data_IF_573702672938
#
_entry.id   IF_573702672938
#
_cell.length_a   1.000
_cell.length_b   1.000
_cell.length_c   1.000
_cell.angle_alpha   90.00
_cell.angle_beta   90.00
_cell.angle_gamma   90.00
#
_symmetry.space_group_name_H-M   'P 1'
#
loop_
_entity.id
_entity.type
_entity.pdbx_description
1 polymer ?
#
# COMPACT_ATOMS: atom_id res chain seq x y z
N UNK A 1 6.23 2.95 -12.87
CA UNK A 1 6.13 3.64 -11.39
C UNK A 1 4.79 4.65 -12.21
N UNK A 2 3.96 5.28 -11.08
CA UNK A 2 2.94 5.97 -11.57
C UNK A 2 2.67 6.50 -12.93
N UNK A 3 3.27 6.77 -14.03
CA UNK A 3 3.07 7.06 -14.97
C UNK A 3 3.63 5.94 -16.46
N UNK A 4 2.49 5.69 -17.19
CA UNK A 4 2.11 5.92 -18.22
C UNK A 4 0.91 4.52 -18.38
N UNK A 5 -0.57 5.76 -19.34
CA UNK A 5 -1.85 4.72 -19.07
C UNK A 5 -2.06 4.78 -18.28
N UNK A 6 -2.84 5.69 -17.33
CA UNK A 6 -3.65 6.36 -16.16
C UNK A 6 -3.56 5.24 -15.37
N UNK A 7 -3.08 4.58 -14.77
CA UNK A 7 -3.06 3.51 -13.77
C UNK A 7 -2.11 3.71 -12.58
N UNK A 8 -2.92 4.06 -11.49
CA UNK A 8 -2.18 4.16 -9.91
C UNK A 8 -1.39 2.79 -9.26
N UNK A 9 -0.46 2.67 -8.82
CA UNK A 9 0.51 1.93 -7.95
C UNK A 9 -0.85 1.24 -7.47
N UNK A 10 -0.58 -0.04 -7.12
CA UNK A 10 -1.44 -0.94 -6.36
C UNK A 10 -2.28 -0.40 -4.99
N UNK A 11 -1.32 0.86 -4.33
CA UNK A 11 -1.85 1.11 -3.21
C UNK A 11 -2.26 2.36 -3.17
N UNK A 12 -2.18 2.86 -4.14
CA UNK A 12 -3.13 4.50 -4.50
C UNK A 12 -4.30 4.39 -4.99
N UNK A 13 -5.29 4.34 -4.74
CA UNK A 13 -6.73 4.58 -5.50
C UNK A 13 -6.57 6.11 -5.63
N UNK A 14 -7.46 6.13 -6.94
CA UNK A 14 -7.97 7.11 -7.68
C UNK A 14 -8.71 8.15 -7.18
N UNK A 15 -8.73 9.26 -6.42
CA UNK A 15 -10.37 10.58 -6.05
C UNK A 15 -10.88 10.35 -7.04
N UNK A 16 -10.87 10.75 -8.49
CA UNK A 16 -12.42 10.60 -9.46
C UNK A 16 -13.22 9.71 -9.15
N UNK A 17 -12.40 8.39 -9.21
CA UNK A 17 -13.79 7.09 -8.53
C UNK A 17 -14.25 7.04 -7.44
N UNK A 18 -14.14 7.20 -6.09
CA UNK A 18 -14.27 7.60 -4.84
C UNK A 18 -15.68 8.57 -5.16
N UNK A 19 -15.20 9.46 -5.87
CA UNK A 19 -16.25 10.51 -5.72
C UNK A 19 -17.75 10.68 -6.69
N UNK A 20 -17.92 10.01 -7.70
CA UNK A 20 -18.47 9.35 -8.34
C UNK A 20 -18.92 10.01 -9.48
N UNK A 21 -17.88 11.33 -9.62
CA UNK A 21 -17.75 11.87 -11.08
C UNK A 21 -17.29 11.05 -12.46
N UNK A 22 -18.88 11.04 -13.34
CA UNK A 22 -19.32 10.18 -13.69
C UNK A 22 -18.49 10.25 -14.96
N UNK A 23 -17.08 10.96 -15.01
CA UNK A 23 -16.11 10.74 -16.41
C UNK A 23 -15.35 10.87 -16.06
N UNK A 24 -14.78 9.34 -15.37
CA UNK A 24 -13.74 8.84 -15.27
C UNK A 24 -12.45 8.88 -16.68
N UNK A 25 -13.04 9.06 -17.85
CA UNK A 25 -12.50 8.92 -18.62
C UNK A 25 -11.51 10.26 -18.97
N UNK A 26 -12.46 11.36 -18.55
CA UNK A 26 -11.53 12.91 -18.99
C UNK A 26 -10.73 12.95 -17.81
N UNK A 27 -10.54 12.76 -16.40
CA UNK A 27 -10.38 13.18 -15.43
C UNK A 27 -8.32 12.42 -15.91
N UNK A 28 -7.89 11.32 -16.60
CA UNK A 28 -7.04 10.46 -17.04
C UNK A 28 -6.56 10.99 -18.41
N UNK A 29 -7.18 11.85 -19.11
CA UNK A 29 -7.32 11.88 -21.32
C UNK A 29 -6.12 12.62 -21.12
N UNK A 30 -4.75 12.82 -20.55
CA UNK A 30 -3.41 13.08 -20.41
C UNK A 30 -2.76 12.10 -20.00
N UNK A 31 -3.26 10.83 -19.92
CA UNK A 31 -2.44 9.27 -19.59
C UNK A 31 -2.04 9.84 -17.64
N UNK A 32 -2.30 11.16 -17.43
CA UNK A 32 -2.22 10.77 -16.12
C UNK A 32 -3.40 11.54 -14.86
N UNK A 33 -3.62 11.22 -13.63
CA UNK A 33 -4.80 11.92 -12.84
C UNK A 33 -4.30 13.11 -12.64
N UNK A 34 -5.41 13.73 -13.18
CA UNK A 34 -5.82 15.60 -12.72
C UNK A 34 -6.49 15.53 -11.10
N UNK A 35 -6.62 14.37 -10.91
CA UNK A 35 -7.68 14.31 -9.79
C UNK A 35 -7.04 14.07 -8.14
N UNK A 36 -5.35 14.05 -8.64
CA UNK A 36 -4.01 13.67 -7.56
C UNK A 36 -4.68 14.97 -6.26
N UNK A 37 -4.48 14.63 -5.03
CA UNK A 37 -4.39 15.63 -4.54
C UNK A 37 -2.52 16.13 -4.35
N UNK A 38 -2.39 17.37 -3.63
CA UNK A 38 -1.27 17.99 -3.76
C UNK A 38 -0.13 17.35 -3.84
N UNK A 39 0.33 16.27 -2.69
CA UNK A 39 1.43 15.45 -2.19
C UNK A 39 1.49 14.48 -3.40
N UNK A 40 0.71 14.16 -3.99
CA UNK A 40 0.94 13.20 -5.18
C UNK A 40 0.98 13.51 -6.35
N UNK A 41 0.47 14.68 -6.42
CA UNK A 41 0.55 15.54 -7.82
C UNK A 41 2.17 15.99 -8.15
N UNK A 42 2.60 16.62 -6.55
CA UNK A 42 4.03 16.73 -6.73
C UNK A 42 4.63 15.05 -6.47
N UNK A 43 4.35 14.11 -6.48
CA UNK A 43 4.83 13.16 -6.46
C UNK A 43 4.38 12.61 -8.11
N UNK A 44 4.15 12.54 -8.92
CA UNK A 44 3.45 12.38 -9.81
C UNK A 44 4.69 13.58 -10.84
N UNK A 45 4.73 14.85 -10.57
CA UNK A 45 6.05 15.18 -11.58
C UNK A 45 7.59 15.07 -11.06
N UNK A 46 7.62 14.45 -10.19
CA UNK A 46 9.06 14.06 -9.32
C UNK A 46 9.03 12.64 -9.87
N UNK A 47 8.37 11.59 -9.96
CA UNK A 47 8.41 10.54 -10.86
C UNK A 47 8.50 10.72 -12.19
N UNK A 48 7.89 11.62 -12.96
CA UNK A 48 8.02 11.72 -14.56
C UNK A 48 9.24 12.81 -14.66
N UNK A 49 9.84 13.63 -13.84
CA UNK A 49 11.04 13.84 -14.01
C UNK A 49 12.27 12.88 -13.91
N UNK A 50 12.32 11.47 -12.92
CA UNK A 50 12.84 10.81 -12.76
C UNK A 50 13.14 10.40 -14.38
N UNK A 51 11.57 9.73 -15.23
CA UNK A 51 11.76 8.96 -15.62
C UNK A 51 12.44 9.70 -17.11
N UNK A 52 12.07 11.14 -17.28
CA UNK A 52 13.55 11.76 -18.46
C UNK A 52 14.54 12.35 -18.00
N UNK A 53 14.83 11.98 -16.92
CA UNK A 53 16.00 12.31 -16.83
C UNK A 53 17.26 11.96 -17.76
N UNK A 54 18.70 13.27 -17.89
CA UNK A 54 19.21 12.95 -18.38
C UNK A 54 20.20 12.67 -17.55
N UNK A 55 21.82 12.06 -18.17
CA UNK A 55 23.33 12.16 -16.74
C UNK A 55 23.34 14.06 -16.38
N UNK A 56 23.11 14.84 -17.21
CA UNK A 56 23.43 16.14 -16.99
C UNK A 56 22.40 16.46 -15.81
N UNK A 57 21.02 15.93 -15.81
CA UNK A 57 20.09 16.36 -14.52
C UNK A 57 20.01 15.42 -13.59
N UNK A 58 20.54 14.26 -13.84
CA UNK A 58 19.91 13.37 -12.80
C UNK A 58 20.47 13.82 -11.30
N UNK A 59 21.55 14.02 -10.86
CA UNK A 59 21.69 14.95 -9.47
C UNK A 59 20.57 15.67 -9.11
N UNK A 60 20.41 16.74 -9.96
CA UNK A 60 19.49 17.58 -9.52
C UNK A 60 17.83 17.22 -9.84
N UNK A 61 17.85 15.89 -10.19
CA UNK A 61 16.22 15.56 -9.89
C UNK A 61 16.47 14.62 -8.56
N UNK A 62 17.20 13.85 -8.25
CA UNK A 62 17.55 13.70 -6.82
C UNK A 62 17.43 14.08 -5.41
N UNK A 63 17.76 15.22 -5.92
CA UNK A 63 18.14 16.83 -4.91
C UNK A 63 16.65 17.03 -4.73
N UNK A 64 15.85 16.87 -5.86
CA UNK A 64 14.71 17.39 -5.59
C UNK A 64 12.98 16.44 -4.78
N UNK A 65 13.93 15.09 -5.46
CA UNK A 65 13.02 14.13 -4.69
C UNK A 65 13.09 14.17 -2.95
N UNK A 66 14.96 13.92 -2.46
CA UNK A 66 14.76 13.95 -1.17
C UNK A 66 14.22 15.36 -0.31
N UNK A 67 14.52 16.61 -1.12
CA UNK A 67 13.96 17.86 -0.64
C UNK A 67 12.74 17.26 -0.02
N UNK A 68 11.73 16.81 -1.36
CA UNK A 68 10.71 16.34 -0.97
C UNK A 68 10.30 15.38 0.39
N UNK A 69 10.74 14.79 0.06
CA UNK A 69 11.00 13.70 1.43
C UNK A 69 11.20 14.12 2.79
N UNK A 70 12.50 14.90 2.92
CA UNK A 70 12.36 16.03 3.57
C UNK A 70 11.44 16.73 4.17
N UNK A 71 10.97 17.46 3.03
CA UNK A 71 9.22 17.75 3.46
C UNK A 71 8.08 17.35 4.08
N UNK A 72 7.84 16.08 3.89
CA UNK A 72 7.28 15.15 4.12
C UNK A 72 7.81 14.91 5.49
N UNK A 73 8.68 14.39 5.69
CA UNK A 73 9.22 14.09 6.52
C UNK A 73 8.96 15.47 7.91
N UNK A 74 9.22 16.35 7.76
CA UNK A 74 9.32 17.66 8.63
C UNK A 74 8.10 18.12 8.99
N UNK A 75 6.78 18.20 8.02
CA UNK A 75 5.80 17.89 8.04
C UNK A 75 4.31 17.49 8.56
N UNK A 76 4.83 16.27 8.83
CA UNK A 76 3.60 14.78 9.12
C UNK A 76 3.15 15.14 9.91
N UNK A 77 3.82 15.76 11.40
CA UNK A 77 3.10 16.26 12.95
C UNK A 77 2.17 17.06 12.66
N UNK A 78 1.38 17.46 11.88
CA UNK A 78 0.56 18.56 11.47
C UNK A 78 -0.43 17.48 10.14
N UNK A 79 -0.34 16.77 10.11
CA UNK A 79 -1.02 16.35 8.61
C UNK A 79 -2.22 15.34 9.86
N UNK A 80 -3.12 15.57 8.82
CA UNK A 80 -4.30 14.34 8.89
C UNK A 80 -4.25 13.41 8.40
N UNK A 81 -5.08 12.06 8.79
CA UNK A 81 -4.73 10.95 7.61
C UNK A 81 -4.71 10.69 6.82
N UNK A 82 -5.16 11.30 6.00
CA UNK A 82 -5.72 11.49 4.30
C UNK A 82 -4.20 12.13 3.71
N UNK A 83 -3.50 12.82 4.81
CA UNK A 83 -2.31 13.97 4.21
C UNK A 83 -1.20 12.61 4.58
N UNK A 84 -1.34 12.06 5.57
CA UNK A 84 -0.13 11.39 6.27
C UNK A 84 -0.30 9.90 5.40
N UNK A 85 -1.41 9.40 4.65
CA UNK A 85 -1.59 8.32 3.79
C UNK A 85 -0.70 8.69 2.27
N UNK A 86 -1.19 9.91 2.14
CA UNK A 86 -0.36 10.33 0.86
C UNK A 86 0.98 10.57 0.66
N UNK A 87 1.01 10.98 1.83
CA UNK A 87 2.89 11.44 2.22
C UNK A 87 3.51 10.10 2.07
N UNK A 88 2.89 9.19 2.78
CA UNK A 88 3.67 7.88 3.09
C UNK A 88 3.50 7.20 2.04
N UNK A 89 2.62 7.16 0.61
CA UNK A 89 2.31 6.98 -0.59
C UNK A 89 3.47 7.39 -1.60
N UNK A 90 3.85 8.52 -1.27
CA UNK A 90 4.79 9.77 -1.86
C UNK A 90 6.23 9.00 -1.63
N UNK A 91 6.63 8.61 -0.29
CA UNK A 91 7.73 8.11 -0.01
C UNK A 91 8.14 6.85 -0.31
N UNK A 92 6.89 6.47 -0.19
CA UNK A 92 6.91 4.33 -0.80
C UNK A 92 7.39 4.52 -2.40
N UNK A 93 6.95 5.53 -2.77
CA UNK A 93 7.47 5.51 -4.51
C UNK A 93 8.76 5.99 -4.82
N UNK A 94 9.11 7.20 -3.92
CA UNK A 94 10.54 7.25 -3.96
C UNK A 94 11.45 6.23 -3.44
N UNK A 95 11.25 5.43 -3.12
CA UNK A 95 12.39 3.90 -2.20
C UNK A 95 12.17 3.76 -3.16
N UNK A 96 11.08 2.78 -4.06
CA UNK A 96 10.67 2.35 -4.85
C UNK A 96 11.90 2.54 -6.61
N UNK A 97 11.42 3.93 -6.30
CA UNK A 97 12.46 4.59 -7.53
C UNK A 97 14.39 4.71 -7.61
N UNK A 98 14.90 4.46 -5.81
CA UNK A 98 15.68 4.30 -5.47
C UNK A 98 16.50 2.79 -5.55
N UNK A 99 15.14 1.93 -5.06
CA UNK A 99 15.47 0.91 -5.42
C UNK A 99 15.94 -0.07 -7.01
N UNK A 100 15.36 0.96 -8.06
CA UNK A 100 15.40 0.80 -9.47
C UNK A 100 16.56 1.54 -9.73
N UNK A 101 17.79 2.32 -9.20
CA UNK A 101 18.54 2.95 -9.58
C UNK A 101 19.64 3.17 -8.29
N UNK A 102 20.02 1.83 -8.19
CA UNK A 102 21.31 1.59 -6.99
C UNK A 102 22.38 2.39 -6.99
N UNK A 103 23.00 2.59 -8.55
CA UNK A 103 24.14 3.35 -8.70
C UNK A 103 24.49 4.47 -8.35
N UNK A 104 22.70 5.28 -7.98
CA UNK A 104 23.11 6.49 -7.29
C UNK A 104 22.64 6.73 -6.01
N UNK A 105 22.84 5.65 -5.07
CA UNK A 105 22.97 5.54 -3.66
C UNK A 105 23.94 6.16 -3.12
N UNK A 106 25.76 5.95 -3.52
CA UNK A 106 26.38 6.55 -2.88
C UNK A 106 26.34 7.98 -2.59
N UNK A 107 25.90 8.76 -4.04
CA UNK A 107 26.24 10.20 -4.26
C UNK A 107 24.75 10.55 -3.57
N UNK A 108 23.79 9.90 -2.62
CA UNK A 108 22.82 10.27 -2.30
C UNK A 108 22.85 10.16 -0.92
N UNK A 109 21.83 11.11 -0.07
CA UNK A 109 21.54 11.65 0.93
C UNK A 109 20.49 10.15 1.40
N UNK A 110 20.65 8.86 1.46
CA UNK A 110 19.67 8.08 1.64
C UNK A 110 18.53 8.09 3.09
N UNK A 111 19.42 8.89 4.33
CA UNK A 111 19.30 8.76 5.75
C UNK A 111 17.34 9.51 5.46
N UNK A 112 16.72 10.37 4.76
CA UNK A 112 15.48 10.93 4.74
C UNK A 112 15.04 10.01 4.22
N UNK A 113 15.20 8.70 3.42
CA UNK A 113 14.06 8.10 2.65
C UNK A 113 14.44 6.32 3.66
N UNK A 114 15.42 6.25 4.32
CA UNK A 114 15.17 5.32 5.37
C UNK A 114 14.56 5.82 6.62
N UNK A 115 14.39 6.74 7.18
CA UNK A 115 13.99 7.72 8.46
C UNK A 115 12.22 7.98 8.09
N UNK A 116 12.07 9.00 7.13
CA UNK A 116 10.81 9.01 6.67
C UNK A 116 9.37 8.32 6.33
N UNK A 117 9.63 7.11 6.01
CA UNK A 117 8.13 5.99 6.50
C UNK A 117 8.37 5.63 7.68
N UNK A 118 9.49 5.66 8.27
CA UNK A 118 9.01 5.09 10.00
C UNK A 118 8.13 6.27 10.85
N UNK A 119 8.54 7.70 10.91
CA UNK A 119 8.08 8.96 11.00
C UNK A 119 6.09 8.67 10.67
N UNK A 120 6.45 8.92 9.64
CA UNK A 120 5.19 9.44 8.74
C UNK A 120 4.39 7.61 9.46
N UNK A 121 4.66 6.53 9.44
CA UNK A 121 3.63 5.02 9.40
C UNK A 121 3.16 5.29 11.09
N UNK A 122 4.21 5.77 11.85
CA UNK A 122 3.81 5.59 13.56
C UNK A 122 2.86 6.51 12.89
N UNK A 123 2.79 7.64 13.12
CA UNK A 123 1.74 8.85 12.83
C UNK A 123 0.44 8.00 12.39
N UNK A 124 0.50 7.57 10.78
CA UNK A 124 -0.37 7.16 10.29
C UNK A 124 -1.27 5.69 11.58
N UNK A 125 -0.27 4.68 11.89
CA UNK A 125 -1.02 3.94 12.79
C UNK A 125 -1.55 4.48 13.78
N UNK A 126 -1.46 5.48 14.52
CA UNK A 126 -2.29 6.65 15.68
C UNK A 126 -3.48 6.89 15.49
N UNK A 127 -3.60 7.44 13.66
CA UNK A 127 -4.88 8.05 13.30
C UNK A 127 -5.81 7.09 12.56
N UNK A 128 -5.14 5.95 12.19
CA UNK A 128 -6.17 5.10 11.42
C UNK A 128 -6.03 3.78 12.08
N UNK A 129 -7.23 3.34 12.28
CA UNK A 129 -8.00 2.02 12.38
C UNK A 129 -8.12 1.41 11.38
N UNK A 130 -6.77 0.73 10.32
CA UNK A 130 -6.60 -0.05 9.51
C UNK A 130 -6.38 -1.54 9.86
N UNK A 131 -6.61 -1.44 11.06
CA UNK A 131 -6.59 -2.81 11.28
C UNK A 131 -7.46 -3.70 11.69
N UNK A 132 -8.63 -3.30 11.44
CA UNK A 132 -10.05 -3.93 11.94
C UNK A 132 -11.08 -4.57 10.59
N UNK A 133 -11.79 -5.60 10.70
CA UNK A 133 -12.50 -5.94 9.29
C UNK A 133 -13.54 -4.84 9.09
N UNK A 134 -12.92 -4.88 7.32
CA UNK A 134 -13.72 -3.75 6.68
C UNK A 134 -14.55 -4.42 6.10
N UNK A 135 -14.93 -5.76 6.62
CA UNK A 135 -16.33 -6.46 5.75
C UNK A 135 -17.07 -6.43 6.48
N UNK A 136 -16.56 -6.29 8.07
CA UNK A 136 -18.07 -6.53 9.37
C UNK A 136 -18.64 -5.69 9.20
N UNK A 137 -18.63 -3.80 8.88
CA UNK A 137 -19.52 -2.59 9.17
C UNK A 137 -20.84 -2.87 8.51
N UNK A 138 -22.16 -2.84 8.57
CA UNK A 138 -22.85 -2.60 7.66
C UNK A 138 -23.31 -0.72 7.32
N UNK A 139 -22.30 -0.16 7.43
CA UNK A 139 -22.66 1.51 7.53
C UNK A 139 -21.06 1.98 6.82
N UNK A 140 -19.84 1.53 6.34
CA UNK A 140 -19.05 1.70 6.10
C UNK A 140 -18.92 2.54 4.75
N UNK A 141 -18.49 3.81 4.79
CA UNK A 141 -18.58 4.65 3.27
C UNK A 141 -17.28 4.27 3.07
N UNK A 142 -17.85 4.30 1.59
CA UNK A 142 -16.99 3.90 0.60
C UNK A 142 -15.27 4.11 0.31
N UNK A 143 -15.25 6.17 0.64
CA UNK A 143 -14.44 6.17 0.97
C UNK A 143 -13.54 5.76 1.82
N UNK A 144 -14.09 5.95 3.46
CA UNK A 144 -13.48 5.46 4.41
C UNK A 144 -12.97 4.45 4.14
N UNK A 145 -13.85 3.29 3.78
CA UNK A 145 -12.88 1.76 3.06
C UNK A 145 -11.93 1.60 2.32
N UNK A 146 -11.48 2.80 1.21
CA UNK A 146 -10.87 2.96 0.11
C UNK A 146 -9.72 4.12 0.95
N UNK A 147 -9.59 4.41 1.96
CA UNK A 147 -8.48 4.98 3.22
C UNK A 147 -7.96 4.17 3.51
N UNK A 148 -9.24 2.94 4.42
CA UNK A 148 -7.74 2.06 5.53
C UNK A 148 -7.67 1.13 4.66
N UNK A 149 -8.23 0.49 3.31
CA UNK A 149 -7.35 0.13 2.88
C UNK A 149 -6.54 0.23 1.95
N UNK A 150 -6.71 1.48 1.71
CA UNK A 150 -5.12 1.68 0.70
C UNK A 150 -3.66 2.15 1.98
N UNK A 151 -4.22 2.26 3.22
CA UNK A 151 -3.30 2.56 4.46
C UNK A 151 -3.06 0.60 4.32
N UNK A 152 -3.34 -0.24 4.37
CA UNK A 152 -2.87 -1.68 4.40
C UNK A 152 -1.98 -2.05 3.46
N UNK A 153 -2.43 -1.68 2.30
CA UNK A 153 -1.39 -1.62 1.02
C UNK A 153 -0.49 -0.87 0.98
N UNK A 154 -0.94 0.23 1.34
CA UNK A 154 0.86 0.86 1.49
C UNK A 154 2.01 0.45 2.28
N UNK A 155 1.33 -0.63 3.56
CA UNK A 155 2.16 -0.75 4.59
C UNK A 155 2.96 -1.94 4.77
N UNK A 156 1.80 -2.86 3.84
CA UNK A 156 2.24 -4.00 2.96
C UNK A 156 3.33 -3.83 1.57
N UNK A 157 3.42 -2.94 1.26
CA UNK A 157 4.42 -2.56 0.04
C UNK A 157 5.64 -2.13 0.92
N UNK A 158 5.22 -1.49 1.98
CA UNK A 158 6.90 -1.19 3.20
C UNK A 158 7.32 -2.52 3.24
N UNK A 159 6.29 -3.71 4.25
CA UNK A 159 7.07 -4.87 4.28
C UNK A 159 7.60 -5.96 3.45
N UNK A 160 7.04 -5.15 2.31
CA UNK A 160 7.65 -6.51 0.94
C UNK A 160 8.96 -5.68 0.25
N UNK A 161 9.31 -4.36 0.62
CA UNK A 161 10.46 -3.50 0.37
C UNK A 161 11.72 -3.66 1.61
N UNK A 162 11.32 -3.84 2.27
CA UNK A 162 11.93 -4.06 3.29
C UNK A 162 12.67 -5.49 3.45
N UNK A 163 11.82 -6.67 3.25
CA UNK A 163 12.18 -8.01 3.12
C UNK A 163 13.28 -8.35 1.76
N UNK A 164 12.55 -7.36 0.68
CA UNK A 164 13.67 -7.19 -0.72
C UNK A 164 15.25 -6.60 -0.38
N UNK A 165 15.02 -6.10 0.05
CA UNK A 165 16.38 -4.95 0.08
C UNK A 165 17.00 -5.15 1.70
N UNK A 166 16.78 -5.98 1.95
CA UNK A 166 16.94 -6.11 3.79
C UNK A 166 17.51 -4.85 4.41
N UNK A 167 16.66 -4.30 4.38
CA UNK A 167 16.98 -2.37 5.14
C UNK A 167 15.69 -2.64 6.14
N UNK A 168 16.10 -2.30 7.45
CA UNK A 168 15.35 -1.83 8.45
C UNK A 168 15.17 -0.45 8.69
N UNK A 169 13.80 0.26 7.86
CA UNK A 169 13.00 1.04 8.68
C UNK A 169 13.02 1.49 9.95
N UNK A 170 13.15 0.55 10.76
CA UNK A 170 12.87 0.61 12.46
C UNK A 170 14.27 1.47 13.02
N UNK A 171 13.90 2.69 12.43
CA UNK A 171 15.34 3.27 12.58
C UNK A 171 15.81 3.95 14.59
N UNK A 172 14.46 4.11 14.79
CA UNK A 172 14.21 4.36 16.30
C UNK A 172 14.24 3.48 17.19
N UNK A 173 14.16 2.02 16.86
CA UNK A 173 14.02 0.70 17.74
C UNK A 173 12.38 0.81 18.30
N UNK A 174 11.39 1.16 17.79
CA UNK A 174 9.74 1.58 18.30
C UNK A 174 9.64 0.19 18.67
N UNK A 175 8.38 -0.18 19.35
CA UNK A 175 7.83 -1.17 20.01
C UNK A 175 6.47 -1.36 18.25
N UNK A 176 6.95 -0.96 17.38
CA UNK A 176 6.10 -1.45 16.69
C UNK A 176 5.90 -3.17 16.70
N UNK A 177 5.10 -3.86 17.27
CA UNK A 177 5.17 -5.62 17.00
C UNK A 177 5.32 -6.53 15.82
N UNK A 178 6.80 -5.80 15.14
CA UNK A 178 6.80 -6.42 13.70
C UNK A 178 5.00 -6.29 12.73
N UNK A 179 5.45 -6.68 11.70
CA UNK A 179 4.30 -7.03 10.31
C UNK A 179 3.58 -8.29 10.86
N UNK A 180 3.36 -9.10 12.07
CA UNK A 180 2.34 -10.31 12.63
C UNK A 180 1.29 -9.70 12.03
N UNK A 181 1.22 -8.59 12.54
CA UNK A 181 -0.26 -8.13 12.59
C UNK A 181 -0.89 -7.24 12.08
N UNK A 182 -0.31 -7.13 10.83
CA UNK A 182 -0.39 -6.62 9.16
C UNK A 182 -1.68 -7.38 8.96
N UNK A 183 -2.83 -6.67 8.45
CA UNK A 183 -3.91 -7.37 8.24
C UNK A 183 -3.05 -8.21 6.15
N UNK A 184 -3.68 -8.40 5.72
CA UNK A 184 -3.85 -9.27 4.66
C UNK A 184 -4.42 -7.97 3.32
N UNK A 185 -3.98 -7.54 2.17
CA UNK A 185 -5.06 -6.84 1.12
C UNK A 185 -6.14 -7.31 1.04
N UNK A 186 -7.13 -6.67 0.89
CA UNK A 186 -8.67 -6.82 0.18
C UNK A 186 -8.16 -7.66 -1.04
N UNK A 187 -9.04 -8.45 -1.33
CA UNK A 187 -9.13 -9.20 -2.86
C UNK A 187 -9.64 -7.76 -4.21
N UNK A 188 -9.48 -8.53 -5.24
CA UNK A 188 -9.34 -7.52 -6.16
C UNK A 188 -11.01 -7.21 -6.55
N UNK A 189 -12.07 -7.96 -5.77
CA UNK A 189 -13.06 -7.37 -6.07
C UNK A 189 -13.47 -6.14 -5.62
N UNK A 190 -13.17 -5.83 -4.44
CA UNK A 190 -13.27 -4.29 -3.35
C UNK A 190 -12.21 -3.16 -3.88
N UNK A 191 -11.00 -3.75 -4.31
CA UNK A 191 -10.55 -2.75 -5.04
C UNK A 191 -10.25 -2.05 -6.52
N UNK A 192 -10.80 -2.95 -7.29
CA UNK A 192 -11.85 -2.33 -8.57
C UNK A 192 -11.46 -0.91 -8.49
N UNK A 193 -11.76 -0.45 -9.68
CA UNK A 193 -12.17 1.10 -9.73
C UNK A 193 -13.76 0.91 -10.70
N UNK A 194 -14.51 0.48 -10.21
CA UNK A 194 -15.93 0.05 -10.49
C UNK A 194 -16.62 1.44 -9.97
N UNK A 195 -18.07 1.91 -10.37
CA UNK A 195 -19.39 2.28 -10.24
C UNK A 195 -19.66 1.84 -8.38
N UNK A 196 -20.26 2.97 -7.92
CA UNK A 196 -20.51 3.40 -6.76
C UNK A 196 -21.59 2.22 -6.45
N UNK A 197 -22.13 1.71 -7.33
CA UNK A 197 -23.41 0.98 -6.83
C UNK A 197 -22.87 -0.55 -7.11
N UNK A 198 -21.54 -0.70 -8.24
CA UNK A 198 -21.06 -2.07 -8.41
C UNK A 198 -20.17 -2.17 -7.04
N UNK A 199 -19.96 -1.17 -6.98
CA UNK A 199 -18.97 -1.82 -5.55
C UNK A 199 -19.68 -1.75 -4.52
N UNK A 200 -20.92 -1.51 -3.98
CA UNK A 200 -21.97 -1.13 -3.02
C UNK A 200 -22.60 -2.63 -3.12
N UNK A 201 -22.86 -2.99 -4.41
CA UNK A 201 -23.14 -4.73 -4.51
C UNK A 201 -22.59 -5.56 -3.99
N UNK A 202 -21.52 -5.48 -4.55
CA UNK A 202 -19.89 -6.42 -4.33
C UNK A 202 -19.48 -6.78 -2.53
N UNK A 203 -19.44 -5.74 -1.97
CA UNK A 203 -19.44 -4.98 -0.73
C UNK A 203 -20.50 -5.76 0.24
N UNK A 204 -21.71 -6.18 0.12
CA UNK A 204 -23.00 -6.23 0.83
C UNK A 204 -23.05 -7.99 0.49
N UNK A 205 -22.30 -8.57 -0.70
CA UNK A 205 -21.86 -10.05 -0.82
C UNK A 205 -21.03 -10.73 -0.10
N UNK A 206 -19.85 -9.80 0.14
CA UNK A 206 -18.66 -9.96 0.66
C UNK A 206 -18.69 -9.63 2.31
N UNK A 207 -19.41 -8.94 2.70
CA UNK A 207 -20.02 -8.83 4.08
C UNK A 207 -21.14 -9.76 4.55
N UNK A 208 -21.78 -10.36 3.56
CA UNK A 208 -22.41 -11.29 4.03
C UNK A 208 -22.09 -12.56 4.22
N UNK A 209 -21.00 -12.87 3.48
CA UNK A 209 -19.81 -14.24 3.61
C UNK A 209 -19.08 -14.07 4.97
N UNK A 210 -18.37 -13.02 5.80
CA UNK A 210 -17.05 -12.70 5.95
C UNK A 210 -17.41 -11.62 7.35
N UNK A 211 -18.65 -11.18 7.51
CA UNK A 211 -18.59 -10.32 8.84
C UNK A 211 -18.12 -10.79 10.13
N UNK A 212 -18.72 -11.93 10.24
CA UNK A 212 -17.83 -12.76 11.57
C UNK A 212 -16.51 -13.56 11.77
N UNK A 213 -15.68 -13.51 10.43
CA UNK A 213 -14.77 -13.44 10.07
C UNK A 213 -13.33 -13.04 10.93
N UNK A 214 -12.49 -13.81 11.56
CA UNK A 214 -11.28 -12.65 11.63
C UNK A 214 -10.51 -12.18 10.59
N UNK A 215 -9.79 -10.95 10.52
CA UNK A 215 -9.14 -10.38 9.67
C UNK A 215 -7.73 -11.34 9.33
N UNK A 216 -7.82 -11.67 8.36
CA UNK A 216 -6.30 -12.67 8.14
C UNK A 216 -5.49 -11.19 8.23
N UNK A 217 -3.92 -11.83 8.67
CA UNK A 217 -2.69 -11.47 8.44
C UNK A 217 -1.62 -11.72 7.91
N UNK A 218 -0.38 -11.17 8.19
CA UNK A 218 0.59 -11.80 7.63
C UNK A 218 1.32 -12.98 8.86
N UNK A 219 0.46 -12.82 10.09
CA UNK A 219 1.23 -14.25 10.77
C UNK A 219 0.12 -15.34 10.33
N UNK A 220 -0.91 -15.63 10.31
CA UNK A 220 -1.81 -16.24 9.30
C UNK A 220 -1.26 -17.14 8.78
N UNK A 221 -1.02 -15.97 7.51
CA UNK A 221 -0.21 -16.62 6.25
C UNK A 221 1.26 -17.48 6.47
N UNK A 222 1.93 -16.96 7.04
CA UNK A 222 3.31 -17.66 7.58
C UNK A 222 2.88 -19.36 8.50
N UNK A 223 1.77 -19.35 8.84
CA UNK A 223 1.01 -20.40 9.74
C UNK A 223 0.61 -21.06 8.35
N UNK A 224 -0.35 -20.51 7.52
CA UNK A 224 -0.99 -21.54 6.33
C UNK A 224 0.42 -22.06 5.55
N UNK A 225 1.24 -21.45 5.17
CA UNK A 225 2.64 -21.97 4.79
C UNK A 225 3.37 -22.99 5.08
N UNK A 226 3.35 -23.07 6.83
CA UNK A 226 3.92 -24.25 7.54
C UNK A 226 3.03 -25.50 7.29
N UNK A 227 1.37 -25.14 7.44
CA UNK A 227 0.82 -26.33 7.57
C UNK A 227 0.63 -27.44 6.19
N UNK A 228 1.15 -26.11 4.57
CA UNK A 228 0.82 -27.06 3.51
C UNK A 228 2.23 -27.60 3.26
N UNK A 229 3.45 -27.25 3.76
CA UNK A 229 4.56 -28.10 4.03
C UNK A 229 4.65 -29.55 5.22
N UNK A 230 3.36 -29.27 5.54
CA UNK A 230 3.36 -30.69 7.15
C UNK A 230 2.24 -31.71 6.81
N UNK A 231 1.76 -31.54 5.23
CA UNK A 231 0.25 -32.27 4.60
C UNK A 231 -0.55 -33.11 5.91
N UNK A 232 -0.96 -31.29 6.55
CA UNK A 232 -1.48 -31.33 7.87
C UNK A 232 -3.23 -30.94 6.72
N UNK A 233 -3.71 -31.71 6.61
CA UNK A 233 -5.02 -31.51 6.00
C UNK A 233 -6.22 -32.30 6.97
N UNK A 234 -6.68 -32.12 8.11
CA UNK A 234 -7.44 -31.99 9.06
C UNK A 234 -8.92 -31.17 9.22
N UNK A 235 -9.33 -31.41 9.46
CA UNK A 235 -11.05 -30.54 9.90
C UNK A 235 -10.79 -29.68 10.97
N UNK A 236 -9.23 -29.64 11.43
CA UNK A 236 -8.45 -28.73 12.63
C UNK A 236 -8.86 -26.57 12.64
N UNK A 237 -8.46 -26.28 13.25
CA UNK A 237 -8.75 -25.40 13.53
C UNK A 237 -7.68 -24.53 12.22
N UNK A 238 -6.63 -25.36 12.00
CA UNK A 238 -5.56 -24.80 11.12
C UNK A 238 -5.80 -25.35 9.65
N UNK A 239 -6.94 -26.54 9.58
CA UNK A 239 -7.10 -26.83 7.89
C UNK A 239 -8.47 -25.33 7.94
N UNK A 240 -9.09 -25.13 8.89
CA UNK A 240 -9.94 -24.10 8.40
C UNK A 240 -8.87 -22.48 8.12
N UNK A 241 -8.13 -22.73 8.05
CA UNK A 241 -7.15 -21.34 7.87
C UNK A 241 -6.39 -21.13 7.10
N UNK A 242 -6.18 -22.58 6.71
CA UNK A 242 -5.55 -23.00 5.47
C UNK A 242 -6.90 -22.71 4.09
N UNK A 243 -8.06 -23.38 4.42
CA UNK A 243 -9.00 -23.02 3.35
C UNK A 243 -9.45 -21.68 3.32
N UNK A 244 -9.15 -20.65 4.59
CA UNK A 244 -9.00 -19.18 4.27
C UNK A 244 -8.32 -18.55 3.20
N UNK A 245 -7.48 -18.86 3.55
CA UNK A 245 -5.69 -18.59 2.54
C UNK A 245 -5.90 -18.68 1.34
N UNK A 246 -6.51 -20.22 0.80
CA UNK A 246 -6.82 -20.55 0.03
C UNK A 246 -7.68 -19.30 -0.89
N UNK A 247 -8.95 -19.48 -0.23
CA UNK A 247 -10.09 -18.38 -0.69
C UNK A 247 -9.45 -17.02 -0.97
N UNK A 248 -8.74 -16.29 -0.41
CA UNK A 248 -8.01 -15.24 -0.30
C UNK A 248 -6.81 -15.30 -1.65
N UNK A 249 -5.96 -16.58 -1.77
CA UNK A 249 -5.45 -16.16 -2.69
C UNK A 249 -5.93 -16.46 -4.62
N UNK A 250 -7.47 -17.06 -4.60
CA UNK A 250 -8.38 -17.35 -5.37
C UNK A 250 -8.58 -15.56 -5.57
N UNK A 251 -8.74 -14.71 -4.75
CA UNK A 251 -8.99 -13.32 -4.78
C UNK A 251 -7.59 -11.82 -5.12
N UNK A 252 -6.47 -12.86 -5.34
CA UNK A 252 -5.57 -11.67 -5.70
C UNK A 252 -5.40 -10.95 -6.45
N UNK A 253 -4.63 -9.37 -6.40
CA UNK A 253 -4.45 -8.50 -7.42
C UNK A 253 -3.11 -8.83 -7.05
N UNK A 254 -2.71 -7.98 -8.05
CA UNK A 254 -0.40 -8.01 -8.28
C UNK A 254 -0.07 -7.39 -6.81
N UNK A 255 -0.37 -6.93 -5.80
CA UNK A 255 0.09 -6.43 -4.55
C UNK A 255 -0.52 -7.76 -3.34
N UNK A 256 -1.56 -8.37 -3.42
CA UNK A 256 -1.65 -9.27 -3.03
C UNK A 256 -0.83 -10.96 -3.66
N UNK A 257 -0.40 -10.63 -4.72
CA UNK A 257 0.39 -11.61 -5.41
C UNK A 257 2.03 -11.36 -4.83
N UNK A 258 2.42 -10.15 -4.46
CA UNK A 258 3.59 -9.32 -4.00
C UNK A 258 3.47 -10.11 -2.35
N UNK A 259 2.39 -9.80 -1.93
CA UNK A 259 2.69 -10.17 -0.41
C UNK A 259 2.71 -11.75 -0.08
N UNK A 260 1.98 -12.51 -1.10
CA UNK A 260 2.26 -13.79 -1.33
C UNK A 260 3.59 -14.30 -1.28
N UNK A 261 4.04 -14.05 -2.00
CA UNK A 261 5.24 -14.13 -2.53
C UNK A 261 6.43 -14.12 -1.53
N UNK A 262 6.35 -12.69 -1.02
CA UNK A 262 7.12 -12.30 -0.43
C UNK A 262 7.29 -13.21 1.11
N UNK A 263 6.11 -13.46 2.09
CA UNK A 263 5.84 -14.21 2.70
C UNK A 263 6.70 -15.98 2.63
N UNK A 264 6.21 -16.03 1.14
CA UNK A 264 7.40 -17.93 0.56
C UNK A 264 8.85 -17.59 0.93
N UNK A 265 9.63 -15.99 0.83
CA UNK A 265 10.51 -16.06 0.84
C UNK A 265 11.31 -15.99 2.17
N UNK A 266 10.32 -16.01 3.01
CA UNK A 266 10.98 -15.99 4.84
C UNK A 266 11.16 -17.11 5.07
N UNK A 267 12.90 -17.45 5.14
CA UNK A 267 13.35 -18.45 5.50
C UNK A 267 12.91 -19.17 6.83
#
# INVERSE_FOLDING_TARGET
MMAKGGRLPPFIFPPCVVEGNALTTDCCSTGYHKCLPETLAICCNLVQSFEARTAGSASFVWKSIYKEVGRLQNEHDSYNCEELLQALQAVVIYILLQAGDPDSVPYNDIAALVSAPESIAKSLHTSSDYTVNLTNSTKIDRREWVIRESVRRTICIIFGVQLMLDVDFNVAGGECGGYSQLPLPSGRELWETVSNDEWAARYRKLHARYRDDNVLNIQDLRRARRALESDITDQSEEGRLVGRVAEWCESLDELGMMVWMAVMQES
#
